data_IF_387215778460
#
_entry.id   IF_387215778460
#
_cell.length_a   1.000
_cell.length_b   1.000
_cell.length_c   1.000
_cell.angle_alpha   90.00
_cell.angle_beta   90.00
_cell.angle_gamma   90.00
#
_symmetry.space_group_name_H-M   'P 1'
#
loop_
_entity.id
_entity.type
_entity.pdbx_description
1 polymer ?
#
# COMPACT_ATOMS: atom_id res chain seq x y z
N UNK A 1 -18.78 4.33 -0.42
CA UNK A 1 -18.39 4.24 0.89
C UNK A 1 -17.58 5.41 0.91
N UNK A 2 -16.69 6.12 -0.01
CA UNK A 2 -15.80 7.46 0.00
C UNK A 2 -16.70 8.77 0.16
N UNK A 3 -17.74 8.25 -0.84
CA UNK A 3 -18.73 9.34 -1.17
C UNK A 3 -19.78 9.79 0.24
N UNK A 4 -19.85 8.36 1.41
CA UNK A 4 -21.13 8.75 2.12
C UNK A 4 -20.26 9.06 3.63
N UNK A 5 -18.68 8.91 3.54
CA UNK A 5 -18.16 9.20 4.66
C UNK A 5 -17.38 10.56 4.67
N UNK A 6 -18.26 11.66 3.84
CA UNK A 6 -17.34 12.91 3.71
C UNK A 6 -16.44 13.17 3.28
N UNK A 7 -15.89 12.50 2.82
CA UNK A 7 -13.90 12.70 2.43
C UNK A 7 -14.06 12.56 1.03
N UNK A 8 -14.44 13.18 0.00
CA UNK A 8 -14.35 13.25 -1.56
C UNK A 8 -12.98 13.32 -1.81
N UNK A 9 -12.21 12.25 -2.94
CA UNK A 9 -10.88 12.36 -2.93
C UNK A 9 -11.22 13.65 -4.25
N UNK A 10 -10.69 14.94 -4.02
CA UNK A 10 -10.29 16.18 -5.18
C UNK A 10 -9.61 15.50 -6.98
N UNK A 11 -8.96 14.27 -6.55
CA UNK A 11 -7.78 14.04 -7.59
C UNK A 11 -8.11 12.65 -7.13
N UNK A 12 -8.17 11.96 -8.55
CA UNK A 12 -8.78 10.69 -9.20
C UNK A 12 -7.49 10.01 -10.23
N UNK A 13 -7.05 9.12 -10.00
CA UNK A 13 -6.52 8.82 -11.42
C UNK A 13 -6.49 7.15 -11.52
N UNK A 14 -7.35 7.13 -12.56
CA UNK A 14 -7.39 5.55 -12.59
C UNK A 14 -6.39 4.70 -14.00
N UNK A 15 -6.04 3.78 -13.92
CA UNK A 15 -4.54 3.61 -14.35
C UNK A 15 -5.18 1.94 -14.92
N UNK A 16 -4.62 1.51 -15.85
CA UNK A 16 -4.37 -0.10 -16.38
C UNK A 16 -2.88 0.13 -15.98
N UNK A 17 -2.55 -1.48 -15.86
CA UNK A 17 -1.62 -2.06 -16.35
C UNK A 17 -1.59 -3.11 -16.99
N UNK A 18 -0.65 -3.28 -17.81
CA UNK A 18 -0.32 -4.49 -19.00
C UNK A 18 0.05 -5.91 -18.21
N UNK A 19 0.65 -6.75 -18.48
CA UNK A 19 1.16 -8.13 -18.62
C UNK A 19 2.54 -8.20 -18.45
N UNK A 20 3.06 -7.09 -18.48
CA UNK A 20 4.46 -7.06 -18.20
C UNK A 20 4.86 -7.45 -17.16
N UNK A 21 5.65 -8.73 -16.17
CA UNK A 21 6.15 -9.30 -15.64
C UNK A 21 6.87 -7.45 -14.81
N UNK A 22 7.36 -7.22 -13.86
CA UNK A 22 8.03 -5.90 -12.97
C UNK A 22 9.58 -6.73 -12.51
N UNK A 23 10.32 -6.53 -12.28
CA UNK A 23 11.39 -6.99 -12.28
C UNK A 23 12.05 -7.00 -10.93
N UNK A 24 11.35 -6.53 -10.19
CA UNK A 24 11.56 -6.44 -8.99
C UNK A 24 10.62 -6.90 -8.03
N UNK A 25 11.73 -7.31 -6.69
CA UNK A 25 10.79 -8.29 -5.74
C UNK A 25 9.71 -7.55 -4.68
N UNK A 26 9.89 -6.00 -4.74
CA UNK A 26 8.97 -5.23 -4.15
C UNK A 26 8.23 -5.01 -5.00
N UNK A 27 8.05 -4.93 -6.38
CA UNK A 27 7.22 -4.10 -7.50
C UNK A 27 5.97 -4.27 -7.22
N UNK A 28 5.18 -3.14 -7.13
CA UNK A 28 3.76 -2.58 -7.08
C UNK A 28 2.99 -2.99 -8.17
N UNK A 29 3.39 -3.09 -9.15
CA UNK A 29 3.11 -2.87 -10.76
C UNK A 29 3.12 -4.55 -10.96
N UNK A 30 1.40 -4.99 -11.14
CA UNK A 30 1.18 -6.04 -11.77
C UNK A 30 -0.19 -5.75 -12.81
N UNK A 31 -1.07 -6.95 -13.51
CA UNK A 31 -1.71 -6.90 -14.44
C UNK A 31 -3.16 -6.51 -13.72
N UNK A 32 -3.88 -5.33 -14.35
CA UNK A 32 -5.19 -4.86 -13.35
C UNK A 32 -5.00 -3.34 -13.48
N UNK A 33 -5.98 -3.12 -12.88
CA UNK A 33 -6.25 -1.56 -12.66
C UNK A 33 -5.72 -1.17 -11.17
N UNK A 34 -5.16 0.14 -11.35
CA UNK A 34 -5.29 0.68 -9.81
C UNK A 34 -5.80 2.40 -10.26
N UNK A 35 -5.96 2.47 -9.00
CA UNK A 35 -6.82 3.56 -8.41
C UNK A 35 -5.83 4.78 -7.53
N UNK A 36 -5.55 5.64 -7.53
CA UNK A 36 -5.12 6.78 -7.25
C UNK A 36 -5.95 7.80 -6.53
N UNK A 37 -6.53 7.76 -5.36
CA UNK A 37 -6.99 8.92 -4.12
C UNK A 37 -6.41 9.68 -3.73
N UNK A 38 -6.56 11.30 -3.85
CA UNK A 38 -5.47 11.92 -2.63
C UNK A 38 -7.02 12.64 -1.72
N UNK A 39 -6.68 12.38 -0.36
CA UNK A 39 -7.51 12.47 0.68
C UNK A 39 -7.39 13.73 1.61
N UNK A 40 -7.99 14.81 1.68
CA UNK A 40 -7.83 15.61 3.05
C UNK A 40 -7.96 15.51 4.06
N UNK A 41 -6.25 15.38 5.13
CA UNK A 41 -6.21 14.68 6.33
C UNK A 41 -7.20 15.66 7.65
N UNK A 42 -8.25 14.66 7.49
CA UNK A 42 -9.25 15.14 8.47
C UNK A 42 -9.22 14.34 10.10
N UNK A 43 -8.05 14.00 10.10
CA UNK A 43 -7.55 13.37 11.47
C UNK A 43 -8.52 11.80 11.22
N UNK A 44 -8.76 11.44 12.79
CA UNK A 44 -8.81 9.70 12.80
C UNK A 44 -9.94 9.60 11.47
N UNK A 45 -11.04 10.20 10.83
CA UNK A 45 -11.72 9.94 10.65
C UNK A 45 -11.17 9.91 9.29
N UNK A 46 -10.44 10.29 8.42
CA UNK A 46 -9.37 10.16 7.54
C UNK A 46 -9.28 8.14 7.35
N UNK A 47 -8.01 8.42 8.73
CA UNK A 47 -7.51 7.37 8.79
C UNK A 47 -8.02 6.08 8.86
N UNK A 48 -9.14 6.10 9.23
CA UNK A 48 -10.83 5.27 8.99
C UNK A 48 -10.87 4.65 7.84
N UNK A 49 -11.15 5.56 7.33
CA UNK A 49 -11.58 5.52 5.98
C UNK A 49 -10.49 4.52 5.14
N UNK A 50 -9.60 4.95 5.13
CA UNK A 50 -8.19 4.75 4.47
C UNK A 50 -8.02 2.77 4.97
N UNK A 51 -7.80 2.85 6.26
CA UNK A 51 -7.73 1.52 6.97
C UNK A 51 -8.90 0.38 6.45
N UNK A 52 -10.24 1.48 5.81
CA UNK A 52 -11.30 0.38 5.08
C UNK A 52 -11.20 0.07 3.82
N UNK A 53 -10.55 1.20 3.39
CA UNK A 53 -10.19 0.77 1.82
C UNK A 53 -8.66 -0.24 1.50
N UNK A 54 -8.14 -0.31 2.19
CA UNK A 54 -7.08 -1.01 2.45
C UNK A 54 -7.55 -2.48 2.88
N UNK A 55 -8.42 -2.74 3.64
CA UNK A 55 -9.30 -3.95 3.64
C UNK A 55 -9.57 -4.69 2.30
N UNK A 56 -10.62 -3.40 1.94
CA UNK A 56 -11.30 -3.74 0.32
C UNK A 56 -10.27 -4.02 -0.77
N UNK A 57 -8.98 -3.61 -1.00
CA UNK A 57 -7.70 -3.68 -1.28
C UNK A 57 -7.34 -5.34 -1.28
N UNK A 58 -7.37 -5.38 0.05
CA UNK A 58 -6.66 -6.75 0.41
C UNK A 58 -8.01 -8.01 0.05
N UNK A 59 -8.69 -7.65 0.20
CA UNK A 59 -9.79 -9.06 0.19
C UNK A 59 -9.68 -9.04 -1.23
N UNK A 60 -9.77 -7.84 -2.24
CA UNK A 60 -9.82 -8.29 -3.45
C UNK A 60 -8.34 -9.01 -3.92
N UNK A 61 -7.32 -9.23 -3.03
CA UNK A 61 -6.45 -10.02 -4.02
C UNK A 61 -5.32 -8.65 -4.28
N UNK A 62 -5.66 -6.92 -3.84
CA UNK A 62 -4.68 -6.61 -5.01
C UNK A 62 -3.74 -6.15 -3.69
N UNK A 63 -3.05 -4.52 -3.73
CA UNK A 63 -1.67 -4.11 -2.75
C UNK A 63 -1.91 -2.67 -3.22
N UNK A 64 -1.83 -1.96 -2.04
CA UNK A 64 -1.93 -0.69 -1.85
C UNK A 64 -0.06 -0.32 -2.01
N UNK A 65 0.08 0.85 -2.78
CA UNK A 65 0.87 1.72 -2.56
C UNK A 65 1.94 2.10 -1.82
N UNK A 66 2.94 1.04 -1.63
CA UNK A 66 4.09 1.90 -0.30
C UNK A 66 4.94 2.97 -0.36
N UNK A 67 4.96 3.05 -1.66
CA UNK A 67 6.36 4.81 -1.45
C UNK A 67 5.84 5.65 -1.03
N UNK A 68 4.24 6.26 -0.57
CA UNK A 68 3.55 7.54 -0.16
C UNK A 68 3.22 6.90 1.49
N UNK A 69 3.63 5.98 2.11
CA UNK A 69 2.93 5.31 3.19
C UNK A 69 3.35 5.87 4.22
N UNK A 70 2.50 6.35 5.56
CA UNK A 70 2.60 6.54 6.54
C UNK A 70 2.45 5.72 7.81
N UNK A 71 1.40 4.78 7.27
CA UNK A 71 0.17 3.72 8.56
C UNK A 71 0.25 2.48 8.45
N UNK A 72 0.55 1.57 6.79
CA UNK A 72 0.82 0.45 6.56
C UNK A 72 0.84 -0.43 7.72
N UNK A 73 0.16 -1.36 8.22
CA UNK A 73 0.26 -2.60 9.23
C UNK A 73 1.55 -3.55 8.07
N UNK A 74 2.31 -4.27 9.23
CA UNK A 74 3.48 -4.82 9.14
C UNK A 74 2.75 -6.73 8.28
N UNK A 75 1.27 -6.55 8.88
CA UNK A 75 0.55 -8.22 8.24
C UNK A 75 0.42 -7.46 7.11
N UNK A 76 -0.38 -6.20 6.34
CA UNK A 76 -1.22 -5.84 5.25
C UNK A 76 0.31 -5.71 4.25
N UNK A 77 1.44 -5.08 4.18
CA UNK A 77 2.46 -5.46 3.62
C UNK A 77 3.24 -6.64 3.06
N UNK A 78 2.85 -7.83 4.11
CA UNK A 78 3.71 -9.46 4.03
C UNK A 78 2.80 -9.65 3.32
N UNK A 79 1.26 -9.37 3.29
CA UNK A 79 0.20 -9.73 2.24
C UNK A 79 0.66 -9.07 0.86
N UNK A 80 0.95 -7.60 0.73
CA UNK A 80 0.78 -7.41 -0.50
C UNK A 80 2.31 -7.89 -1.31
N UNK A 81 3.32 -7.90 -0.39
CA UNK A 81 4.46 -7.67 -1.07
C UNK A 81 4.92 -9.66 -0.58
N UNK A 82 4.66 -10.78 -0.96
CA UNK A 82 4.80 -11.78 -0.20
C UNK A 82 6.88 -12.26 -0.20
N UNK A 83 7.15 -11.91 -1.51
CA UNK A 83 8.74 -11.59 -2.00
C UNK A 83 9.33 -10.40 -1.09
N UNK A 84 8.93 -10.09 0.29
CA UNK A 84 9.83 -9.04 0.61
C UNK A 84 10.72 -9.79 1.98
N UNK A 85 10.97 -11.09 2.05
CA UNK A 85 11.75 -12.36 2.89
C UNK A 85 12.83 -12.27 2.30
N UNK A 86 12.59 -12.16 1.10
CA UNK A 86 13.64 -12.52 -0.22
C UNK A 86 14.48 -11.26 -0.03
N UNK A 87 13.66 -10.37 0.04
CA UNK A 87 14.47 -8.68 -0.58
C UNK A 87 15.15 -8.19 0.99
N UNK A 88 14.50 -8.68 2.04
CA UNK A 88 14.97 -8.56 3.29
C UNK A 88 16.61 -9.31 3.47
N UNK A 89 16.68 -10.33 3.00
CA UNK A 89 18.02 -11.28 3.04
C UNK A 89 19.16 -10.33 2.51
N UNK A 90 18.96 -8.98 1.58
CA UNK A 90 20.02 -8.19 0.77
C UNK A 90 19.76 -6.95 1.29
N UNK A 91 19.15 -7.06 2.12
CA UNK A 91 19.32 -5.52 2.79
C UNK A 91 20.51 -5.33 3.96
N UNK A 92 21.46 -4.47 4.00
CA UNK A 92 22.60 -4.22 5.31
C UNK A 92 21.57 -3.48 5.86
N UNK A 93 21.49 -4.25 7.67
CA UNK A 93 20.73 -3.33 8.34
C UNK A 93 21.06 -2.19 8.82
N UNK A 94 22.75 -1.92 8.52
CA UNK A 94 22.82 -0.08 8.74
C UNK A 94 22.08 0.91 7.75
N UNK A 95 21.18 0.39 6.83
CA UNK A 95 20.60 0.88 5.58
C UNK A 95 19.30 0.74 5.94
N UNK A 96 18.31 0.83 7.15
CA UNK A 96 16.88 0.82 7.48
C UNK A 96 16.16 2.03 7.61
N UNK A 97 15.08 2.41 7.11
CA UNK A 97 14.13 3.42 7.20
C UNK A 97 12.97 2.75 8.26
N UNK A 98 12.28 4.06 8.23
CA UNK A 98 11.68 4.03 9.78
C UNK A 98 10.12 3.08 8.96
N UNK A 99 10.00 2.86 7.54
CA UNK A 99 8.86 2.37 7.05
C UNK A 99 9.27 1.15 7.15
N UNK A 100 10.28 0.88 6.78
CA UNK A 100 10.93 -0.77 6.75
C UNK A 100 10.88 -1.36 7.78
N UNK A 101 11.54 -1.01 9.36
CA UNK A 101 11.55 -1.48 10.24
C UNK A 101 10.12 -1.75 10.87
N UNK A 102 8.72 -0.96 10.95
CA UNK A 102 7.50 -0.56 11.28
C UNK A 102 6.76 -1.79 10.59
N UNK A 103 7.36 -2.32 9.10
CA UNK A 103 6.59 -3.28 8.28
C UNK A 103 7.55 -4.44 8.38
N UNK A 104 8.49 -4.56 9.13
CA UNK A 104 8.88 -5.97 8.56
C UNK A 104 9.31 -6.33 10.29
N UNK A 105 9.75 -5.44 11.20
CA UNK A 105 10.21 -5.84 12.70
C UNK A 105 8.83 -5.84 13.56
N UNK A 106 7.81 -5.00 13.21
CA UNK A 106 7.01 -5.28 14.49
C UNK A 106 5.56 -6.32 14.00
N UNK A 107 6.06 -7.06 14.09
CA UNK A 107 4.66 -8.25 14.01
C UNK A 107 5.00 -9.18 15.10
#
# INVERSE_FOLDING_TARGET
RVARDGGGSFLAVLKQFGDQAAPGLLSFARPGITLALDFPLHGATTLRLLDTLDRVVADAGGAVYPAKDARMAGADFRRFFPAWESMHAHIDPRFSSSFWRRVTEDA
#
